data_IF_786113669589
#
_entry.id   IF_786113669589
#
_cell.length_a   1.000
_cell.length_b   1.000
_cell.length_c   1.000
_cell.angle_alpha   90.00
_cell.angle_beta   90.00
_cell.angle_gamma   90.00
#
_symmetry.space_group_name_H-M   'P 1'
#
loop_
_entity.id
_entity.type
_entity.pdbx_description
1 polymer ?
#
# COMPACT_ATOMS: atom_id res chain seq x y z
N UNK A 1 7.54 31.29 64.35
CA UNK A 1 6.85 32.60 63.48
C UNK A 1 5.91 31.48 62.17
N UNK A 2 4.48 31.79 62.66
CA UNK A 2 3.79 32.24 63.38
C UNK A 2 3.81 34.25 62.85
N UNK A 3 2.79 34.19 61.70
CA UNK A 3 1.34 34.58 61.56
C UNK A 3 0.93 35.30 60.28
N UNK A 4 -0.19 34.88 59.43
CA UNK A 4 -1.66 35.16 59.64
C UNK A 4 -2.06 36.43 59.00
N UNK A 5 -2.28 36.69 57.83
CA UNK A 5 -3.96 37.38 57.98
C UNK A 5 -4.32 38.98 57.85
N UNK A 6 -4.74 39.66 56.67
CA UNK A 6 -6.60 39.44 56.65
C UNK A 6 -6.25 39.96 55.18
N UNK A 7 -7.52 39.86 54.07
CA UNK A 7 -9.08 40.23 54.27
C UNK A 7 -9.32 41.40 53.81
N UNK A 8 -9.85 41.80 52.30
CA UNK A 8 -11.08 42.41 52.48
C UNK A 8 -12.47 41.63 51.56
N UNK A 9 -13.19 41.77 52.90
CA UNK A 9 -14.35 41.49 52.24
C UNK A 9 -15.47 42.38 51.67
N UNK A 10 -16.54 42.49 51.03
CA UNK A 10 -18.23 42.18 51.42
C UNK A 10 -18.42 42.15 49.96
N UNK A 11 -19.50 42.05 49.51
CA UNK A 11 -20.59 40.68 50.38
C UNK A 11 -21.96 40.93 48.97
N UNK A 12 -22.24 39.88 49.32
CA UNK A 12 -23.81 38.96 49.21
C UNK A 12 -24.67 39.04 47.47
N UNK A 13 -25.76 38.38 47.12
CA UNK A 13 -26.35 37.42 47.74
C UNK A 13 -26.86 36.23 46.81
N UNK A 14 -27.07 35.23 47.41
CA UNK A 14 -27.65 34.11 47.04
C UNK A 14 -29.36 33.98 46.87
N UNK A 15 -29.85 32.42 46.98
CA UNK A 15 -29.73 31.81 45.65
C UNK A 15 -30.98 31.58 45.55
N UNK A 16 -31.37 30.31 44.45
CA UNK A 16 -32.37 29.08 44.39
C UNK A 16 -34.08 29.52 43.82
N UNK A 17 -34.95 28.55 43.26
CA UNK A 17 -34.04 26.99 43.07
C UNK A 17 -35.38 26.56 42.27
N UNK A 18 -34.78 25.82 41.12
CA UNK A 18 -35.89 24.86 40.40
C UNK A 18 -36.97 24.12 40.74
N UNK A 19 -38.28 23.69 40.34
CA UNK A 19 -38.94 22.46 39.81
C UNK A 19 -39.25 21.96 38.48
N UNK A 20 -39.08 20.72 38.27
CA UNK A 20 -40.19 19.76 37.53
C UNK A 20 -41.10 19.87 36.72
N UNK A 21 -40.81 19.21 35.11
CA UNK A 21 -42.01 18.34 34.86
C UNK A 21 -43.60 18.80 34.42
N UNK A 22 -44.07 18.68 32.89
CA UNK A 22 -44.73 18.17 32.63
C UNK A 22 -45.64 18.40 31.13
N UNK A 23 -45.94 17.22 30.61
CA UNK A 23 -46.98 17.30 29.11
C UNK A 23 -47.51 18.42 28.64
N UNK A 24 -47.86 17.82 27.35
CA UNK A 24 -49.00 18.52 26.47
C UNK A 24 -50.26 18.36 26.52
N UNK A 25 -50.78 19.66 25.57
CA UNK A 25 -51.94 19.03 24.81
C UNK A 25 -52.04 19.17 23.31
N UNK A 26 -52.56 18.63 22.16
CA UNK A 26 -53.14 18.54 21.32
C UNK A 26 -54.44 19.87 20.85
N UNK A 27 -54.67 20.34 19.68
CA UNK A 27 -55.99 20.44 19.62
C UNK A 27 -56.42 20.68 17.98
N UNK A 28 -57.26 19.95 17.68
CA UNK A 28 -57.77 19.69 16.09
C UNK A 28 -57.88 21.11 15.14
N UNK A 29 -58.30 21.06 14.21
CA UNK A 29 -59.31 21.56 13.02
C UNK A 29 -58.91 20.64 11.76
N UNK A 30 -60.52 19.80 11.63
CA UNK A 30 -60.63 19.12 10.25
C UNK A 30 -61.45 20.40 8.94
N UNK A 31 -61.97 20.05 7.91
CA UNK A 31 -62.81 18.69 7.70
C UNK A 31 -62.34 17.77 6.70
N UNK A 32 -63.26 16.94 6.28
CA UNK A 32 -63.84 16.17 5.12
C UNK A 32 -63.53 16.60 3.75
N UNK A 33 -64.01 15.24 2.65
CA UNK A 33 -64.50 13.89 2.59
C UNK A 33 -64.16 13.40 1.48
N UNK A 34 -64.51 12.35 1.09
CA UNK A 34 -65.16 11.48 0.28
C UNK A 34 -63.72 11.42 -1.23
N UNK A 35 -63.31 10.29 -2.46
CA UNK A 35 -63.88 9.05 -2.17
C UNK A 35 -62.70 8.66 -2.86
N UNK A 36 -63.00 6.51 -2.86
CA UNK A 36 -62.87 5.72 -4.09
C UNK A 36 -61.57 4.94 -4.81
N UNK A 37 -61.31 3.80 -4.98
CA UNK A 37 -60.31 3.16 -5.39
C UNK A 37 -58.63 3.02 -5.32
N UNK A 38 -57.94 1.68 -4.86
CA UNK A 38 -57.18 1.21 -5.45
C UNK A 38 -56.76 1.10 -7.16
N UNK A 39 -55.83 1.37 -7.48
CA UNK A 39 -55.01 0.70 -8.57
C UNK A 39 -53.83 0.36 -8.04
N UNK A 40 -53.46 -1.04 -8.56
CA UNK A 40 -51.94 -1.45 -8.92
C UNK A 40 -50.83 -0.83 -8.69
N UNK A 41 -49.74 -1.70 -8.25
CA UNK A 41 -48.54 -1.50 -8.18
C UNK A 41 -47.58 -0.81 -9.34
N UNK A 42 -46.75 -0.21 -9.58
CA UNK A 42 -46.09 0.41 -10.73
C UNK A 42 -44.80 -0.66 -11.50
N UNK A 43 -44.93 -0.61 -13.11
CA UNK A 43 -44.35 -1.42 -13.58
C UNK A 43 -42.35 -0.82 -13.31
N UNK A 44 -41.51 -2.01 -13.31
CA UNK A 44 -39.93 -1.52 -12.71
C UNK A 44 -39.81 -1.20 -14.06
N UNK A 45 -39.07 0.14 -14.21
CA UNK A 45 -38.26 0.83 -15.02
C UNK A 45 -37.69 0.08 -15.97
N UNK A 46 -38.31 0.23 -17.16
CA UNK A 46 -37.20 -0.49 -18.79
C UNK A 46 -35.63 0.07 -18.76
N UNK A 47 -34.46 -0.62 -18.45
CA UNK A 47 -33.55 0.36 -18.48
C UNK A 47 -33.46 0.85 -20.50
N UNK A 48 -33.29 1.84 -20.31
CA UNK A 48 -32.73 2.76 -21.27
C UNK A 48 -31.61 2.39 -21.40
N UNK A 49 -31.41 1.94 -22.49
CA UNK A 49 -29.95 1.23 -23.05
C UNK A 49 -29.08 3.05 -23.91
N UNK A 50 -28.48 2.93 -22.63
CA UNK A 50 -27.29 4.56 -23.33
C UNK A 50 -26.77 3.96 -24.17
N UNK A 51 -26.52 4.72 -25.08
CA UNK A 51 -25.80 4.38 -26.90
C UNK A 51 -24.42 5.64 -26.37
N UNK A 52 -23.09 4.88 -26.09
CA UNK A 52 -22.04 5.68 -24.85
C UNK A 52 -21.60 6.46 -26.57
N UNK A 53 -21.01 7.28 -26.74
CA UNK A 53 -20.58 9.01 -27.40
C UNK A 53 -19.30 7.70 -28.25
N UNK A 54 -19.01 8.61 -29.69
CA UNK A 54 -17.70 7.59 -29.87
C UNK A 54 -16.37 7.93 -29.71
N UNK A 55 -16.27 9.30 -28.87
CA UNK A 55 -15.04 9.42 -27.52
C UNK A 55 -14.95 8.96 -26.64
N UNK A 56 -15.94 8.00 -26.27
CA UNK A 56 -15.63 6.78 -25.08
C UNK A 56 -15.17 5.60 -25.36
N UNK A 57 -15.73 4.62 -26.85
CA UNK A 57 -14.92 3.84 -27.31
C UNK A 57 -13.67 4.21 -27.81
N UNK A 58 -13.49 5.29 -27.58
CA UNK A 58 -11.57 5.51 -28.51
C UNK A 58 -10.90 5.28 -26.98
N UNK A 59 -11.42 5.62 -25.74
CA UNK A 59 -10.28 5.47 -24.33
C UNK A 59 -11.01 3.79 -23.88
N UNK A 60 -11.78 3.09 -24.08
CA UNK A 60 -12.16 1.59 -23.98
C UNK A 60 -11.67 1.07 -24.99
N UNK A 61 -11.09 1.52 -26.01
CA UNK A 61 -9.76 0.48 -26.92
C UNK A 61 -8.51 0.87 -26.30
N UNK A 62 -8.11 1.82 -25.94
CA UNK A 62 -6.69 2.11 -25.12
C UNK A 62 -7.16 1.88 -23.73
N UNK A 63 -8.25 1.11 -23.28
CA UNK A 63 -8.31 0.44 -21.85
C UNK A 63 -8.12 -1.22 -22.66
N UNK A 64 -7.94 -1.51 -23.70
CA UNK A 64 -8.22 -2.81 -23.84
C UNK A 64 -6.61 -3.56 -24.20
N UNK A 65 -5.71 -2.35 -24.69
CA UNK A 65 -4.54 -2.47 -25.31
C UNK A 65 -3.51 -1.85 -23.86
N UNK A 66 -4.35 -1.60 -22.16
CA UNK A 66 -3.92 -1.47 -21.31
C UNK A 66 -4.11 -2.20 -19.98
N UNK A 67 -5.30 -3.26 -20.37
CA UNK A 67 -5.89 -4.41 -19.83
C UNK A 67 -5.27 -5.60 -19.76
N UNK A 68 -4.81 -5.91 -21.49
CA UNK A 68 -5.07 -7.34 -21.89
C UNK A 68 -6.10 -8.13 -21.95
N UNK A 69 -7.09 -7.38 -21.44
CA UNK A 69 -8.15 -8.09 -21.29
C UNK A 69 -8.80 -8.92 -22.64
N UNK A 70 -9.11 -10.13 -23.27
CA UNK A 70 -9.70 -10.47 -24.71
C UNK A 70 -11.27 -9.76 -24.75
N UNK A 71 -11.68 -9.31 -25.52
CA UNK A 71 -13.32 -8.66 -25.66
C UNK A 71 -14.12 -10.30 -25.74
N UNK A 72 -14.80 -11.04 -24.79
CA UNK A 72 -15.61 -11.76 -25.35
C UNK A 72 -16.86 -11.16 -26.31
N UNK A 73 -16.49 -11.82 -27.70
CA UNK A 73 -17.73 -11.33 -28.45
C UNK A 73 -18.42 -12.57 -28.38
N UNK A 74 -19.89 -12.04 -27.63
CA UNK A 74 -21.30 -12.50 -27.71
C UNK A 74 -21.21 -13.48 -28.87
N UNK A 75 -21.27 -14.92 -28.58
CA UNK A 75 -21.48 -15.93 -29.74
C UNK A 75 -23.52 -16.17 -29.21
N UNK A 76 -24.35 -15.74 -30.09
CA UNK A 76 -25.68 -16.53 -30.00
C UNK A 76 -25.58 -17.71 -29.96
N UNK A 77 -26.04 -18.55 -29.00
CA UNK A 77 -26.75 -19.87 -29.00
C UNK A 77 -27.77 -20.34 -29.27
N UNK A 78 -28.64 -20.73 -30.43
CA UNK A 78 -29.79 -20.76 -30.52
C UNK A 78 -29.79 -22.00 -29.30
N UNK A 79 -31.00 -22.37 -29.27
CA UNK A 79 -31.97 -22.84 -28.16
C UNK A 79 -31.76 -24.11 -28.49
N UNK A 80 -31.74 -25.47 -27.55
CA UNK A 80 -32.64 -26.79 -27.78
C UNK A 80 -32.52 -27.19 -26.27
N UNK A 81 -33.47 -27.49 -25.68
CA UNK A 81 -34.11 -28.56 -24.96
C UNK A 81 -33.61 -29.75 -23.88
N UNK A 82 -34.31 -29.55 -22.51
CA UNK A 82 -34.04 -30.54 -21.75
C UNK A 82 -34.41 -32.07 -22.23
N UNK A 83 -34.07 -32.87 -21.93
CA UNK A 83 -34.56 -33.99 -21.51
C UNK A 83 -33.44 -34.84 -20.83
N UNK A 84 -34.12 -35.21 -19.78
CA UNK A 84 -33.76 -36.00 -18.45
C UNK A 84 -33.22 -37.92 -18.68
N UNK A 85 -32.33 -38.33 -18.11
CA UNK A 85 -33.10 -40.17 -17.81
C UNK A 85 -31.91 -40.04 -16.84
N UNK A 86 -31.73 -40.94 -15.82
CA UNK A 86 -31.36 -42.60 -15.18
C UNK A 86 -29.72 -42.67 -15.64
N UNK A 87 -29.38 -43.80 -14.70
CA UNK A 87 -29.29 -44.28 -13.57
C UNK A 87 -28.06 -44.98 -13.19
N UNK A 88 -27.94 -45.04 -12.01
CA UNK A 88 -26.81 -45.88 -11.06
C UNK A 88 -25.92 -47.04 -11.33
N UNK A 89 -24.78 -47.14 -10.90
CA UNK A 89 -24.27 -48.39 -10.18
C UNK A 89 -22.58 -48.58 -10.08
N UNK A 90 -22.11 -48.18 -9.17
CA UNK A 90 -21.67 -49.38 -8.17
C UNK A 90 -20.71 -50.05 -9.03
N UNK A 91 -18.92 -50.30 -8.61
CA UNK A 91 -18.59 -51.92 -8.01
C UNK A 91 -16.84 -50.91 -7.80
N UNK A 92 -16.82 -51.85 -6.43
CA UNK A 92 -15.91 -52.54 -5.23
C UNK A 92 -14.41 -52.48 -5.56
N UNK A 93 -13.66 -52.92 -4.37
CA UNK A 93 -12.60 -53.60 -4.68
C UNK A 93 -11.41 -53.03 -4.61
N UNK A 94 -10.05 -52.93 -4.21
CA UNK A 94 -9.65 -54.14 -2.94
C UNK A 94 -8.37 -53.82 -2.50
N UNK A 95 -8.05 -54.20 -0.49
CA UNK A 95 -6.96 -54.02 -0.31
C UNK A 95 -5.71 -54.87 -0.58
N UNK A 96 -4.54 -54.57 -0.42
CA UNK A 96 -3.61 -55.01 0.70
C UNK A 96 -2.27 -54.32 0.91
N UNK A 97 -1.41 -54.39 2.01
CA UNK A 97 -0.80 -55.15 2.87
C UNK A 97 0.53 -55.01 3.34
N UNK A 98 0.67 -54.58 4.81
CA UNK A 98 1.41 -54.17 5.12
C UNK A 98 2.86 -55.11 5.68
N UNK A 99 4.00 -54.93 5.60
CA UNK A 99 5.01 -55.63 6.60
C UNK A 99 6.12 -54.91 7.14
N UNK A 100 6.57 -55.26 8.67
CA UNK A 100 7.40 -54.42 9.41
C UNK A 100 8.79 -55.43 9.68
N UNK A 101 9.91 -54.75 9.51
CA UNK A 101 10.73 -55.65 10.26
C UNK A 101 12.27 -54.44 10.97
N UNK A 102 12.14 -54.46 11.96
CA UNK A 102 13.29 -53.97 12.79
C UNK A 102 14.41 -54.76 12.42
N UNK A 103 16.01 -54.09 12.87
CA UNK A 103 17.03 -54.37 13.47
C UNK A 103 18.12 -52.97 13.48
N UNK A 104 18.86 -52.37 14.71
CA UNK A 104 19.97 -51.71 14.79
C UNK A 104 20.98 -52.68 15.79
N UNK A 105 22.22 -52.14 16.13
CA UNK A 105 22.96 -51.08 15.52
C UNK A 105 24.63 -51.98 14.79
N UNK A 106 25.65 -50.93 14.32
CA UNK A 106 26.97 -51.48 14.79
C UNK A 106 27.68 -50.01 14.49
N UNK A 107 29.06 -49.68 15.32
CA UNK A 107 29.65 -48.60 15.31
C UNK A 107 30.71 -48.55 14.92
N UNK A 108 31.76 -47.45 14.96
CA UNK A 108 33.09 -47.22 14.73
C UNK A 108 33.17 -47.38 13.13
N UNK A 109 33.78 -46.38 12.54
CA UNK A 109 35.25 -45.75 12.42
C UNK A 109 35.34 -44.55 11.77
N UNK A 110 36.20 -43.58 12.04
CA UNK A 110 36.08 -42.20 11.44
C UNK A 110 37.00 -41.84 9.89
N UNK A 111 36.79 -41.04 9.53
CA UNK A 111 37.31 -39.94 8.71
C UNK A 111 37.67 -38.47 8.59
N UNK A 112 38.18 -38.19 8.56
CA UNK A 112 38.41 -36.67 8.20
C UNK A 112 38.15 -35.98 6.87
N UNK A 113 37.52 -35.04 7.30
CA UNK A 113 37.10 -34.22 6.02
C UNK A 113 36.06 -33.72 5.66
N UNK A 114 35.45 -32.46 6.36
CA UNK A 114 34.66 -31.50 5.91
C UNK A 114 34.69 -30.33 5.74
N UNK A 115 36.00 -29.23 6.38
CA UNK A 115 35.85 -27.81 6.88
C UNK A 115 35.63 -27.02 5.30
N UNK A 116 34.91 -27.77 4.29
CA UNK A 116 35.08 -26.97 3.53
C UNK A 116 33.25 -26.52 2.58
N UNK A 117 32.23 -26.71 3.92
CA UNK A 117 30.76 -26.86 3.30
C UNK A 117 30.29 -25.24 3.80
N UNK A 118 31.35 -24.79 4.95
CA UNK A 118 30.60 -23.39 5.90
C UNK A 118 31.11 -22.00 4.84
N UNK A 119 31.83 -21.97 3.98
CA UNK A 119 32.18 -20.74 3.12
C UNK A 119 30.97 -20.47 2.00
N UNK A 120 29.59 -21.33 2.38
CA UNK A 120 28.58 -21.11 1.42
C UNK A 120 27.40 -20.40 1.95
N UNK A 121 27.72 -20.94 3.26
CA UNK A 121 26.39 -20.23 4.56
C UNK A 121 26.04 -19.29 4.52
N UNK A 122 24.97 -18.45 4.05
CA UNK A 122 24.92 -16.78 3.99
C UNK A 122 24.47 -16.37 5.47
N UNK A 123 25.07 -15.41 5.94
CA UNK A 123 24.93 -14.77 7.38
C UNK A 123 23.59 -14.72 7.60
N UNK A 124 23.06 -14.45 8.69
CA UNK A 124 22.03 -14.39 9.17
C UNK A 124 21.41 -13.41 10.07
N UNK A 125 20.96 -12.37 9.46
CA UNK A 125 20.17 -11.26 10.48
C UNK A 125 18.49 -11.93 10.97
N UNK A 126 19.06 -11.58 11.89
CA UNK A 126 17.37 -11.70 12.71
C UNK A 126 16.63 -10.59 13.46
N UNK A 127 15.35 -10.10 12.82
CA UNK A 127 14.78 -9.08 12.81
C UNK A 127 13.79 -9.72 13.94
N UNK A 128 13.74 -8.90 14.95
CA UNK A 128 12.75 -9.37 16.39
C UNK A 128 11.72 -8.16 16.52
N UNK A 129 10.78 -8.08 16.89
CA UNK A 129 9.86 -7.35 17.19
C UNK A 129 8.33 -7.39 18.04
N UNK A 130 8.00 -6.77 19.02
CA UNK A 130 6.92 -6.91 19.53
C UNK A 130 5.67 -6.27 19.18
N UNK A 131 5.69 -6.09 17.75
CA UNK A 131 4.87 -5.70 16.96
C UNK A 131 4.89 -6.44 15.44
N UNK A 132 4.93 -5.34 14.66
CA UNK A 132 5.11 -5.97 13.10
C UNK A 132 6.40 -6.40 12.51
N UNK A 133 7.82 -5.81 13.28
CA UNK A 133 8.64 -6.29 12.53
C UNK A 133 9.45 -5.22 11.43
N UNK A 134 8.01 -4.67 10.67
CA UNK A 134 8.48 -4.25 9.54
C UNK A 134 8.99 -2.21 9.05
N UNK A 135 9.34 -1.94 10.79
CA UNK A 135 10.25 -0.93 11.14
C UNK A 135 11.98 -1.63 10.62
N UNK A 136 12.22 -2.69 11.30
CA UNK A 136 13.33 -3.10 11.53
C UNK A 136 13.22 -3.80 9.90
N UNK A 137 12.77 -4.59 9.47
CA UNK A 137 12.89 -4.58 7.90
C UNK A 137 13.01 -3.53 6.94
N UNK A 138 12.67 -2.56 7.13
CA UNK A 138 12.85 -1.36 6.40
C UNK A 138 14.29 -0.94 6.86
N UNK A 139 14.83 -0.73 7.71
CA UNK A 139 15.92 0.08 8.64
C UNK A 139 17.14 -1.14 7.95
N UNK A 140 16.86 -2.63 7.84
CA UNK A 140 17.71 -3.84 7.51
C UNK A 140 17.74 -3.37 5.79
N UNK A 141 17.08 -2.92 4.96
CA UNK A 141 16.86 -3.15 3.92
C UNK A 141 17.91 -2.05 3.46
N UNK A 142 17.70 -0.90 4.07
CA UNK A 142 18.02 0.39 3.74
C UNK A 142 19.94 0.27 4.26
N UNK A 143 20.07 -0.32 5.32
CA UNK A 143 21.35 -0.86 5.65
C UNK A 143 22.14 -1.88 4.47
N UNK A 144 21.44 -2.85 4.18
CA UNK A 144 21.93 -3.38 2.85
C UNK A 144 22.48 -2.79 1.90
N UNK A 145 21.56 -2.00 1.25
CA UNK A 145 21.71 -1.31 0.03
C UNK A 145 23.20 -0.95 0.22
N UNK A 146 23.96 -0.49 1.27
CA UNK A 146 25.33 0.02 1.87
C UNK A 146 26.54 -1.09 1.22
N UNK A 147 25.94 -2.30 0.61
CA UNK A 147 26.86 -3.44 0.44
C UNK A 147 26.46 -4.44 -1.03
N UNK A 148 25.40 -3.58 -1.68
CA UNK A 148 25.28 -3.89 -2.74
C UNK A 148 26.32 -4.76 -4.03
N UNK A 149 27.52 -4.13 -3.61
CA UNK A 149 28.43 -4.43 -4.51
C UNK A 149 29.15 -5.84 -3.82
N UNK A 150 28.38 -6.10 -3.25
CA UNK A 150 29.24 -7.17 -2.44
C UNK A 150 27.94 -8.56 -2.81
N UNK A 151 26.99 -7.85 -2.55
CA UNK A 151 25.73 -8.69 -2.73
C UNK A 151 25.17 -8.96 -4.00
N UNK A 152 25.24 -8.38 -5.05
CA UNK A 152 25.30 -8.46 -6.33
C UNK A 152 26.05 -9.54 -6.86
N UNK A 153 27.16 -9.55 -6.60
CA UNK A 153 28.24 -10.64 -6.49
C UNK A 153 28.23 -11.89 -6.06
N UNK A 154 27.27 -12.26 -4.94
CA UNK A 154 27.28 -13.37 -4.31
C UNK A 154 28.10 -13.34 -3.25
N UNK A 155 29.34 -11.96 -2.81
CA UNK A 155 30.60 -12.55 -2.03
C UNK A 155 30.31 -12.50 -0.69
N UNK A 156 28.76 -12.05 -0.10
CA UNK A 156 28.55 -11.66 0.95
C UNK A 156 26.93 -12.13 0.89
N UNK A 157 26.61 -13.67 0.84
CA UNK A 157 24.94 -13.59 0.94
C UNK A 157 24.55 -13.35 2.50
N UNK A 158 23.16 -12.85 2.48
CA UNK A 158 22.64 -12.95 3.64
C UNK A 158 21.43 -13.25 3.51
N UNK A 159 20.90 -13.34 4.35
CA UNK A 159 19.91 -14.02 4.87
C UNK A 159 19.07 -13.38 6.27
N UNK A 160 17.68 -12.84 5.77
CA UNK A 160 17.08 -12.17 6.70
C UNK A 160 15.66 -12.91 7.03
N UNK A 161 15.34 -13.23 8.50
CA UNK A 161 14.95 -13.70 9.79
C UNK A 161 13.86 -12.86 10.45
N UNK A 162 12.05 -12.84 9.68
CA UNK A 162 11.39 -11.72 10.79
C UNK A 162 10.83 -12.67 11.85
N UNK A 163 10.81 -12.23 13.08
CA UNK A 163 10.27 -12.47 14.60
C UNK A 163 9.26 -11.48 14.87
N UNK A 164 7.51 -11.67 14.70
CA UNK A 164 6.93 -10.30 14.57
C UNK A 164 6.03 -11.00 15.96
N UNK A 165 5.62 -9.96 16.81
CA UNK A 165 4.87 -10.40 17.83
C UNK A 165 5.65 -11.07 19.05
N UNK A 166 6.85 -10.47 19.27
CA UNK A 166 7.38 -10.93 20.29
C UNK A 166 7.21 -10.10 21.53
N UNK A 167 6.83 -10.31 22.24
CA UNK A 167 6.19 -9.43 23.65
C UNK A 167 6.22 -10.43 24.91
N UNK A 168 6.90 -11.27 24.70
CA UNK A 168 7.30 -12.69 25.95
C UNK A 168 8.86 -12.76 25.98
N UNK A 169 9.19 -13.13 27.54
CA UNK A 169 10.57 -12.86 27.52
C UNK A 169 11.19 -14.52 27.16
N UNK A 170 10.57 -15.73 27.40
CA UNK A 170 11.04 -17.03 27.17
C UNK A 170 11.25 -17.25 25.45
N UNK A 171 10.43 -16.78 24.56
CA UNK A 171 9.95 -16.54 23.11
C UNK A 171 11.36 -15.72 22.59
N UNK A 172 11.76 -14.73 23.54
CA UNK A 172 13.10 -13.96 22.99
C UNK A 172 14.18 -14.84 23.62
N UNK A 173 14.37 -15.49 24.34
CA UNK A 173 15.36 -16.23 24.50
C UNK A 173 15.36 -17.00 23.90
N UNK A 174 14.19 -18.18 23.25
CA UNK A 174 14.62 -18.96 22.16
C UNK A 174 15.16 -18.63 21.29
N UNK A 175 14.42 -17.43 20.87
CA UNK A 175 15.14 -16.87 19.55
C UNK A 175 16.64 -16.46 19.47
N UNK A 176 17.15 -15.76 20.95
CA UNK A 176 18.71 -15.41 20.85
C UNK A 176 19.20 -17.00 20.94
N UNK A 177 18.83 -17.91 21.94
CA UNK A 177 19.56 -18.97 21.23
C UNK A 177 19.49 -19.49 20.19
N UNK A 178 18.47 -19.54 19.17
CA UNK A 178 18.68 -20.12 17.80
C UNK A 178 19.62 -18.69 16.91
N UNK A 179 19.80 -17.82 17.22
CA UNK A 179 20.89 -17.00 16.73
C UNK A 179 22.04 -17.27 17.25
N UNK A 180 22.34 -17.98 18.19
CA UNK A 180 24.12 -17.34 18.79
C UNK A 180 24.45 -19.39 18.32
N UNK A 181 23.44 -20.31 17.61
CA UNK A 181 23.66 -21.78 16.90
C UNK A 181 23.80 -21.19 15.97
N UNK A 182 22.92 -20.10 14.67
CA UNK A 182 23.49 -20.05 13.55
C UNK A 182 24.02 -18.73 13.48
N UNK A 183 24.93 -18.34 14.07
CA UNK A 183 25.94 -17.17 14.58
C UNK A 183 25.05 -15.81 13.62
N UNK A 184 24.12 -15.60 13.99
CA UNK A 184 23.07 -14.87 13.39
C UNK A 184 23.14 -13.55 13.93
N UNK A 185 22.99 -12.26 13.56
CA UNK A 185 23.31 -10.89 14.17
C UNK A 185 21.53 -10.99 14.69
N UNK A 186 21.20 -10.26 15.61
CA UNK A 186 19.99 -9.99 16.06
C UNK A 186 19.86 -8.10 16.06
N UNK A 187 19.11 -7.87 15.30
CA UNK A 187 17.93 -6.23 15.07
C UNK A 187 16.78 -6.31 15.80
N UNK A 188 16.76 -5.57 16.74
CA UNK A 188 15.24 -5.93 16.83
C UNK A 188 14.53 -4.44 17.39
N UNK A 189 13.49 -4.25 17.40
CA UNK A 189 12.50 -3.46 18.09
C UNK A 189 11.27 -3.60 18.84
N UNK A 190 12.17 -3.27 20.37
CA UNK A 190 10.95 -3.51 21.66
C UNK A 190 10.54 -2.33 22.26
N UNK A 191 9.60 -1.86 22.22
CA UNK A 191 8.67 -1.10 22.97
C UNK A 191 8.96 -1.20 24.78
N UNK A 192 8.83 -2.03 25.19
CA UNK A 192 9.36 -2.80 26.72
C UNK A 192 10.51 -2.60 27.23
N UNK A 193 11.17 -1.74 27.66
CA UNK A 193 12.72 -1.57 28.33
C UNK A 193 13.14 -2.47 29.06
N UNK A 194 12.00 -2.92 29.84
CA UNK A 194 12.59 -4.49 30.24
C UNK A 194 12.77 -5.92 29.35
N UNK A 195 11.99 -5.86 28.59
CA UNK A 195 12.52 -6.73 27.23
C UNK A 195 13.46 -6.34 26.68
N UNK A 196 13.67 -5.43 26.33
CA UNK A 196 14.53 -4.69 25.20
C UNK A 196 16.12 -4.55 26.27
N UNK A 197 16.19 -4.74 27.15
CA UNK A 197 17.49 -4.74 29.09
C UNK A 197 17.40 -6.20 28.74
N UNK A 198 16.32 -7.06 28.96
CA UNK A 198 16.27 -8.55 29.02
C UNK A 198 17.64 -9.30 26.83
N UNK A 199 17.21 -8.40 25.92
CA UNK A 199 17.23 -9.09 25.09
C UNK A 199 19.22 -8.85 24.66
N UNK A 200 19.31 -7.43 25.27
CA UNK A 200 20.64 -6.77 24.92
C UNK A 200 21.93 -7.86 26.01
N UNK A 201 21.18 -8.57 27.40
CA UNK A 201 21.99 -9.06 28.13
C UNK A 201 22.25 -10.58 27.66
N UNK A 202 21.12 -10.96 27.35
CA UNK A 202 21.17 -12.10 26.92
C UNK A 202 21.91 -12.52 25.30
N UNK A 203 22.22 -11.03 24.32
CA UNK A 203 23.07 -11.78 23.40
C UNK A 203 24.01 -11.30 23.83
N UNK A 204 24.66 -10.19 24.53
CA UNK A 204 26.25 -10.55 25.37
C UNK A 204 26.72 -11.75 25.66
N UNK A 205 25.78 -12.11 26.74
CA UNK A 205 25.88 -13.79 27.27
C UNK A 205 25.84 -14.61 26.53
N UNK A 206 25.36 -14.96 24.93
CA UNK A 206 25.27 -15.96 24.08
C UNK A 206 26.71 -15.39 23.07
N UNK A 207 27.02 -14.24 23.27
CA UNK A 207 28.10 -13.73 21.81
C UNK A 207 27.26 -13.44 21.00
N UNK A 208 26.33 -12.76 20.69
CA UNK A 208 25.21 -12.72 20.04
C UNK A 208 25.28 -10.68 19.35
N UNK A 209 25.75 -10.96 18.43
CA UNK A 209 26.04 -9.63 18.07
C UNK A 209 24.48 -8.84 17.76
N UNK A 210 24.16 -7.85 18.42
CA UNK A 210 22.66 -7.17 18.53
C UNK A 210 22.37 -5.61 18.36
N UNK A 211 22.04 -5.09 17.75
CA UNK A 211 21.71 -4.02 18.17
C UNK A 211 19.77 -3.41 18.18
N UNK A 212 19.28 -2.41 19.20
CA UNK A 212 18.36 -1.99 19.22
C UNK A 212 18.32 -0.64 18.05
N UNK A 213 17.24 -1.00 16.73
CA UNK A 213 16.92 0.40 15.90
C UNK A 213 16.22 1.65 17.02
N UNK A 214 15.31 1.35 17.66
CA UNK A 214 14.09 2.51 17.89
C UNK A 214 14.70 3.13 19.22
N UNK A 215 14.97 2.31 19.92
CA UNK A 215 15.52 2.51 21.56
C UNK A 215 16.46 4.20 21.74
N UNK A 216 17.32 4.42 20.62
CA UNK A 216 18.09 5.78 20.70
C UNK A 216 16.73 6.68 20.00
N UNK A 217 16.42 6.96 19.06
CA UNK A 217 15.37 7.38 18.76
C UNK A 217 14.12 7.97 19.34
N UNK A 218 13.98 6.85 20.13
CA UNK A 218 12.75 7.00 21.18
C UNK A 218 13.07 8.09 22.63
N UNK A 219 14.00 7.85 22.60
CA UNK A 219 14.73 8.76 23.81
C UNK A 219 15.17 10.06 23.51
N UNK A 220 15.46 9.93 22.43
CA UNK A 220 15.59 11.62 21.66
C UNK A 220 14.49 11.83 21.67
N UNK A 221 13.44 11.50 21.07
CA UNK A 221 12.39 12.13 21.03
C UNK A 221 11.42 12.70 22.16
N UNK A 222 11.80 11.57 23.53
CA UNK A 222 11.00 11.66 24.66
C UNK A 222 11.69 13.04 25.36
N UNK A 223 13.77 12.93 24.64
CA UNK A 223 14.00 14.44 25.40
C UNK A 223 13.92 15.58 24.86
N UNK A 224 13.45 15.51 23.71
CA UNK A 224 12.74 16.54 22.97
C UNK A 224 11.51 17.12 23.08
N UNK A 225 10.47 15.83 23.74
CA UNK A 225 9.06 16.92 23.95
C UNK A 225 9.11 16.86 25.45
N UNK A 226 10.21 16.26 26.42
CA UNK A 226 9.91 16.73 27.86
C UNK A 226 8.73 15.56 28.30
N UNK A 227 8.75 14.21 27.65
CA UNK A 227 7.82 13.24 28.25
C UNK A 227 8.40 11.38 28.26
N UNK A 228 8.33 10.84 28.76
CA UNK A 228 8.78 9.62 29.13
C UNK A 228 7.88 8.60 27.87
N UNK A 229 8.78 7.64 27.43
CA UNK A 229 8.14 6.98 25.98
C UNK A 229 6.52 5.84 27.81
N UNK A 230 5.93 5.55 26.34
CA UNK A 230 4.37 4.56 26.76
C UNK A 230 5.48 3.18 27.55
N UNK A 231 6.52 2.83 27.19
CA UNK A 231 6.76 1.53 27.36
C UNK A 231 5.99 0.36 26.41
N UNK A 232 4.47 0.87 26.39
CA UNK A 232 3.61 -0.25 25.96
C UNK A 232 3.87 -0.84 23.91
N UNK A 233 3.90 -1.59 23.85
CA UNK A 233 3.89 -1.70 22.13
C UNK A 233 2.53 -1.78 21.85
N UNK A 234 2.33 -1.48 19.97
CA UNK A 234 1.17 -1.37 19.51
C UNK A 234 -0.09 -2.08 20.33
N UNK A 235 0.23 -3.42 20.40
CA UNK A 235 -0.54 -4.15 20.58
C UNK A 235 -1.10 -4.65 21.54
N UNK A 236 -0.40 -4.06 23.16
CA UNK A 236 -0.74 -3.51 24.24
C UNK A 236 -2.37 -3.43 24.69
N UNK A 237 -2.63 -4.28 25.91
CA UNK A 237 -3.79 -4.35 26.50
C UNK A 237 -3.86 -2.67 27.29
N UNK A 238 -5.07 -2.32 26.61
CA UNK A 238 -5.25 -0.86 26.89
C UNK A 238 -4.61 0.28 26.13
N UNK A 239 -4.16 0.35 25.20
CA UNK A 239 -3.93 1.14 24.35
C UNK A 239 -4.84 1.44 23.30
N UNK A 240 -5.62 2.29 23.22
CA UNK A 240 -6.93 2.86 22.42
C UNK A 240 -6.01 2.69 20.59
N UNK A 241 -6.46 1.91 20.50
CA UNK A 241 -6.43 1.39 19.14
C UNK A 241 -7.60 2.19 18.40
N UNK A 242 -7.70 3.85 18.43
CA UNK A 242 -8.04 4.53 17.50
C UNK A 242 -7.95 4.29 16.42
N UNK A 243 -8.31 3.48 14.94
CA UNK A 243 -8.04 4.47 13.72
C UNK A 243 -8.31 5.71 13.75
N UNK A 244 -6.70 6.19 12.89
CA UNK A 244 -7.11 7.57 13.46
C UNK A 244 -7.83 8.34 11.97
N UNK A 245 -8.00 9.52 11.67
CA UNK A 245 -8.34 9.45 10.77
C UNK A 245 -7.93 10.09 9.47
N UNK A 246 -6.41 10.04 10.21
CA UNK A 246 -5.13 9.91 8.82
C UNK A 246 -5.54 7.95 7.76
N UNK A 247 -5.85 7.05 9.01
CA UNK A 247 -6.13 5.74 8.57
C UNK A 247 -7.49 5.69 7.61
N UNK A 248 -8.42 6.44 7.32
CA UNK A 248 -9.77 6.78 7.00
C UNK A 248 -9.45 7.27 5.67
N UNK A 249 -8.57 8.72 6.00
CA UNK A 249 -8.32 9.52 4.44
C UNK A 249 -7.61 8.42 3.42
N UNK A 250 -6.30 7.78 4.40
CA UNK A 250 -5.59 6.57 3.49
C UNK A 250 -6.43 5.89 2.57
N UNK A 251 -7.41 5.33 3.53
CA UNK A 251 -8.50 4.23 2.35
C UNK A 251 -9.09 4.93 1.46
N UNK A 252 -9.60 6.25 1.61
CA UNK A 252 -10.07 6.76 0.52
C UNK A 252 -9.70 7.46 -0.68
N UNK A 253 -8.18 7.60 0.14
CA UNK A 253 -7.27 8.01 -1.26
C UNK A 253 -7.29 6.21 -2.18
N UNK A 254 -6.49 5.59 -1.86
CA UNK A 254 -6.65 4.32 -2.83
C UNK A 254 -7.91 3.81 -2.92
N UNK A 255 -9.31 4.04 -3.01
CA UNK A 255 -10.44 3.96 -3.43
C UNK A 255 -10.27 4.56 -4.56
N UNK A 256 -9.91 5.79 -4.12
CA UNK A 256 -10.16 7.05 -5.46
C UNK A 256 -9.36 6.63 -6.52
N UNK A 257 -8.20 6.26 -6.02
CA UNK A 257 -7.00 6.00 -6.91
C UNK A 257 -7.39 4.36 -7.81
N UNK A 258 -7.72 3.75 -7.22
CA UNK A 258 -8.47 2.14 -7.89
C UNK A 258 -9.15 2.63 -9.12
N UNK A 259 -10.13 3.54 -8.49
CA UNK A 259 -11.52 3.85 -9.45
C UNK A 259 -10.75 4.39 -10.49
N UNK A 260 -10.59 5.67 -10.82
CA UNK A 260 -9.91 6.35 -11.29
C UNK A 260 -8.54 5.77 -12.63
N UNK A 261 -7.64 4.51 -11.99
CA UNK A 261 -6.88 3.93 -12.46
C UNK A 261 -7.88 3.08 -13.84
N UNK A 262 -8.66 2.23 -13.58
CA UNK A 262 -9.44 1.36 -14.70
C UNK A 262 -10.47 2.37 -15.66
N UNK A 263 -10.53 3.37 -14.98
CA UNK A 263 -12.14 3.99 -16.11
C UNK A 263 -12.03 5.45 -15.94
N UNK A 264 -10.83 6.38 -15.95
CA UNK A 264 -10.61 8.01 -16.29
C UNK A 264 -11.61 8.41 -16.79
N UNK A 265 -12.34 8.59 -15.66
CA UNK A 265 -13.56 9.95 -15.37
C UNK A 265 -13.45 11.15 -15.07
N UNK A 266 -12.86 12.44 -16.88
CA UNK A 266 -12.81 12.99 -16.65
C UNK A 266 -13.04 14.39 -15.46
N UNK A 267 -14.21 13.80 -15.01
CA UNK A 267 -14.94 14.66 -14.28
C UNK A 267 -14.26 14.31 -12.90
N UNK A 268 -13.75 13.28 -12.43
CA UNK A 268 -12.92 13.01 -11.24
C UNK A 268 -11.51 13.63 -11.10
N UNK A 269 -11.00 14.45 -11.99
CA UNK A 269 -9.69 15.25 -12.07
C UNK A 269 -9.76 16.30 -11.04
N UNK A 270 -10.81 16.95 -11.08
CA UNK A 270 -10.72 17.88 -9.80
C UNK A 270 -11.28 17.72 -8.39
N UNK A 271 -11.21 16.48 -8.04
CA UNK A 271 -11.42 15.63 -6.57
C UNK A 271 -9.60 14.98 -6.10
N UNK A 272 -8.98 15.10 -7.44
CA UNK A 272 -7.68 14.62 -7.30
C UNK A 272 -6.67 15.42 -6.65
N UNK A 273 -5.86 15.00 -5.74
CA UNK A 273 -4.48 15.71 -4.75
C UNK A 273 -3.41 15.82 -5.93
N UNK A 274 -3.08 14.81 -6.92
CA UNK A 274 -2.16 14.73 -7.93
C UNK A 274 -2.73 14.08 -8.84
N UNK A 275 -2.40 14.13 -10.15
CA UNK A 275 -2.37 13.89 -11.53
C UNK A 275 -1.02 13.59 -12.16
N UNK A 276 -1.20 12.20 -12.59
CA UNK A 276 -0.23 12.18 -13.29
C UNK A 276 -0.67 12.03 -15.04
N UNK A 277 0.60 12.68 -15.75
CA UNK A 277 0.56 12.63 -17.09
C UNK A 277 1.47 11.56 -17.70
N UNK A 278 1.40 10.77 -18.19
CA UNK A 278 1.93 10.33 -19.10
C UNK A 278 1.86 9.23 -20.53
N UNK A 279 3.44 8.55 -21.34
CA UNK A 279 3.06 7.85 -22.02
C UNK A 279 3.12 6.78 -21.27
N UNK A 280 2.09 5.16 -21.98
CA UNK A 280 2.29 4.19 -21.51
C UNK A 280 3.51 3.65 -21.18
N UNK A 281 3.30 3.04 -19.77
CA UNK A 281 4.37 2.07 -19.03
C UNK A 281 5.51 3.45 -18.46
N UNK A 282 5.26 4.34 -18.42
CA UNK A 282 5.82 5.20 -17.50
C UNK A 282 5.45 5.11 -15.48
N UNK A 283 5.59 3.85 -15.50
CA UNK A 283 5.16 3.48 -14.14
C UNK A 283 4.03 4.03 -13.13
N UNK A 284 2.86 4.59 -14.00
CA UNK A 284 1.86 5.46 -13.83
C UNK A 284 0.76 4.76 -12.27
N UNK A 285 0.46 3.23 -12.61
CA UNK A 285 -0.27 2.70 -11.55
C UNK A 285 0.45 2.47 -10.60
N UNK A 286 1.60 1.68 -10.64
CA UNK A 286 2.48 1.57 -9.01
C UNK A 286 2.87 2.94 -8.37
N UNK A 287 3.05 3.59 -9.31
CA UNK A 287 3.27 4.90 -8.70
C UNK A 287 1.96 5.63 -7.95
N UNK A 288 0.77 5.63 -8.57
CA UNK A 288 0.01 6.34 -8.36
C UNK A 288 -0.67 5.43 -6.63
N UNK A 289 -0.42 4.20 -7.09
CA UNK A 289 -1.06 3.24 -5.98
C UNK A 289 0.13 3.38 -4.64
N UNK A 290 0.96 3.49 -4.79
CA UNK A 290 2.60 3.97 -3.79
C UNK A 290 1.71 5.64 -3.22
N UNK A 291 1.36 6.72 -3.75
CA UNK A 291 0.77 7.62 -3.34
C UNK A 291 0.00 7.71 -2.74
N UNK A 292 -1.25 6.85 -3.30
CA UNK A 292 -2.10 6.83 -2.40
C UNK A 292 -2.25 5.75 -0.77
N UNK A 293 -1.40 5.27 -1.07
CA UNK A 293 -0.99 4.26 0.35
C UNK A 293 -0.11 5.79 1.72
N UNK A 294 -0.17 6.87 1.01
CA UNK A 294 0.38 7.69 1.73
C UNK A 294 -0.48 8.84 1.88
N UNK A 295 -1.62 8.46 1.38
CA UNK A 295 -2.99 9.24 1.83
C UNK A 295 -3.45 10.43 0.73
N UNK A 296 -3.13 10.17 -0.30
CA UNK A 296 -3.32 11.50 -1.64
C UNK A 296 -4.10 10.75 -2.87
N UNK A 297 -5.10 11.13 -3.40
CA UNK A 297 -5.59 11.09 -4.20
C UNK A 297 -5.22 11.35 -5.18
N UNK A 298 -4.74 10.12 -6.47
CA UNK A 298 -4.07 9.99 -7.03
C UNK A 298 -4.85 9.96 -8.61
N UNK A 299 -5.24 10.21 -9.83
CA UNK A 299 -5.31 10.45 -10.83
C UNK A 299 -4.58 9.97 -11.99
N UNK A 300 -4.86 9.44 -12.70
CA UNK A 300 -3.89 8.80 -13.92
C UNK A 300 -4.32 9.30 -15.16
N UNK A 301 -3.76 9.97 -16.15
CA UNK A 301 -3.84 10.73 -17.52
C UNK A 301 -3.22 10.15 -18.51
N UNK A 302 -3.40 9.32 -19.90
CA UNK A 302 -2.69 8.59 -20.16
C UNK A 302 -2.46 9.55 -21.34
N UNK A 303 -1.16 9.78 -22.04
CA UNK A 303 -0.72 10.37 -22.93
C UNK A 303 -0.97 9.43 -24.23
N UNK A 304 -1.45 9.39 -25.13
CA UNK A 304 -1.38 8.78 -26.30
C UNK A 304 -1.67 9.66 -27.58
N UNK A 305 -0.71 8.88 -28.67
CA UNK A 305 -0.43 9.62 -29.75
C UNK A 305 -1.62 10.26 -30.73
N UNK A 306 -2.31 10.93 -31.14
CA UNK A 306 -3.08 11.37 -31.77
C UNK A 306 -5.09 11.46 -31.20
N UNK A 307 -4.97 11.13 -29.86
CA UNK A 307 -6.24 11.18 -29.01
C UNK A 307 -5.98 12.47 -28.27
N UNK A 308 -7.02 13.14 -28.26
CA UNK A 308 -7.01 14.42 -27.64
C UNK A 308 -6.95 14.52 -25.95
N UNK A 309 -6.22 14.99 -25.24
CA UNK A 309 -6.61 15.25 -23.71
C UNK A 309 -7.28 15.34 -23.52
N UNK A 310 -8.31 15.39 -22.04
CA UNK A 310 -9.68 15.46 -21.84
C UNK A 310 -9.48 17.10 -21.53
N UNK A 311 -10.33 17.85 -21.91
CA UNK A 311 -9.86 19.17 -21.13
C UNK A 311 -10.18 19.38 -19.75
N UNK A 312 -10.93 18.75 -19.07
CA UNK A 312 -11.15 18.97 -17.80
C UNK A 312 -9.81 18.82 -17.07
N UNK A 313 -8.22 17.94 -17.80
CA UNK A 313 -7.19 18.20 -17.54
C UNK A 313 -6.05 19.57 -17.39
N UNK A 314 -7.25 20.41 -18.21
CA UNK A 314 -6.67 21.93 -18.52
C UNK A 314 -7.35 22.65 -17.56
N UNK A 315 -8.50 22.52 -17.02
CA UNK A 315 -9.30 23.07 -16.21
C UNK A 315 -8.77 23.07 -14.73
N UNK A 316 -8.32 22.04 -14.26
CA UNK A 316 -7.72 21.81 -13.17
C UNK A 316 -6.66 22.77 -12.91
N UNK A 317 -6.52 22.42 -11.09
CA UNK A 317 -5.49 23.48 -10.73
C UNK A 317 -4.00 23.02 -11.62
N UNK A 318 -3.34 23.54 -12.24
CA UNK A 318 -1.92 22.85 -13.10
C UNK A 318 -0.77 22.63 -12.01
N UNK A 319 -0.74 23.20 -10.94
CA UNK A 319 0.28 22.89 -9.86
C UNK A 319 -0.04 21.47 -9.52
N UNK A 320 -1.12 20.64 -9.64
CA UNK A 320 -1.44 19.37 -9.01
C UNK A 320 -0.95 18.30 -10.56
N UNK A 321 -0.56 18.88 -11.46
CA UNK A 321 -0.53 17.99 -12.48
C UNK A 321 1.11 17.69 -12.95
N UNK A 322 1.18 16.26 -12.56
CA UNK A 322 2.77 15.75 -12.66
C UNK A 322 3.44 14.93 -14.34
N UNK A 323 3.81 15.86 -15.05
CA UNK A 323 4.35 14.99 -16.31
C UNK A 323 5.90 13.82 -16.13
N UNK A 324 5.07 12.67 -16.38
CA UNK A 324 6.51 11.56 -16.50
C UNK A 324 6.68 10.91 -17.73
N UNK A 325 8.40 11.05 -17.59
CA UNK A 325 8.65 10.33 -19.16
C UNK A 325 9.91 9.69 -18.80
N UNK A 326 10.14 8.47 -20.15
CA UNK A 326 10.97 7.73 -19.78
C UNK A 326 12.19 7.44 -21.16
N UNK A 327 13.08 7.30 -20.64
CA UNK A 327 13.88 6.79 -22.16
C UNK A 327 13.80 6.06 -22.75
N UNK A 328 13.82 6.34 -23.93
CA UNK A 328 13.24 5.43 -25.06
C UNK A 328 13.44 4.12 -25.34
N UNK A 329 14.62 3.59 -25.28
CA UNK A 329 15.53 2.15 -25.02
C UNK A 329 14.58 1.61 -23.99
N UNK A 330 14.46 2.16 -22.88
CA UNK A 330 14.21 1.34 -21.71
C UNK A 330 12.23 1.41 -21.93
N UNK A 331 12.09 2.21 -22.56
CA UNK A 331 10.34 2.26 -22.55
C UNK A 331 10.30 0.78 -23.76
N UNK A 332 11.01 0.72 -24.59
CA UNK A 332 10.71 -0.17 -25.69
C UNK A 332 11.12 -1.62 -24.75
N UNK A 333 12.02 -1.70 -24.18
CA UNK A 333 12.83 -3.09 -23.64
C UNK A 333 11.11 -3.56 -22.77
N UNK A 334 10.79 -2.35 -21.87
CA UNK A 334 9.51 -2.73 -20.87
C UNK A 334 8.27 -3.33 -21.98
N UNK A 335 7.99 -2.19 -23.26
CA UNK A 335 7.22 -2.71 -23.79
C UNK A 335 7.05 -4.29 -24.66
N UNK A 336 8.35 -4.75 -25.25
CA UNK A 336 8.57 -5.40 -25.72
C UNK A 336 8.26 -6.82 -24.24
N UNK A 337 8.60 -6.77 -23.30
CA UNK A 337 9.11 -7.73 -22.11
C UNK A 337 6.95 -8.07 -21.50
N UNK A 338 6.45 -7.05 -22.20
CA UNK A 338 4.86 -7.19 -21.51
C UNK A 338 3.88 -7.62 -22.89
N UNK A 339 4.17 -7.31 -23.90
CA UNK A 339 3.74 -7.65 -25.24
C UNK A 339 4.29 -9.31 -25.38
N UNK A 340 5.27 -9.91 -24.90
CA UNK A 340 5.58 -11.74 -24.88
C UNK A 340 4.87 -11.77 -23.67
N UNK A 341 4.45 -11.72 -22.83
CA UNK A 341 3.65 -11.89 -21.82
C UNK A 341 2.23 -11.98 -21.78
N UNK A 342 1.72 -11.08 -22.94
CA UNK A 342 0.44 -11.02 -23.26
C UNK A 342 -0.10 -11.71 -24.40
N UNK A 343 0.77 -12.56 -25.00
CA UNK A 343 0.53 -13.45 -26.37
C UNK A 343 -0.18 -12.61 -27.50
N UNK A 344 -0.24 -11.02 -27.49
CA UNK A 344 -0.78 -10.86 -28.78
C UNK A 344 -0.43 -11.52 -29.91
N UNK A 345 -0.90 -11.25 -31.19
CA UNK A 345 -1.01 -11.52 -32.78
C UNK A 345 0.58 -10.44 -33.14
N UNK A 346 1.66 -11.20 -33.82
CA UNK A 346 2.63 -10.46 -34.61
C UNK A 346 2.47 -9.10 -34.81
N UNK A 347 1.32 -8.79 -36.04
CA UNK A 347 1.04 -7.53 -36.17
C UNK A 347 1.18 -6.63 -35.23
N UNK A 348 0.58 -6.41 -33.74
CA UNK A 348 0.00 -5.73 -33.22
C UNK A 348 1.07 -5.57 -32.41
N UNK A 349 1.82 -6.65 -32.38
CA UNK A 349 3.51 -6.46 -31.66
C UNK A 349 4.58 -5.77 -32.03
N UNK A 350 4.29 -5.38 -33.48
CA UNK A 350 5.23 -4.40 -34.54
C UNK A 350 5.09 -2.57 -33.87
N UNK A 351 3.78 -2.41 -34.00
CA UNK A 351 3.68 -1.05 -34.37
C UNK A 351 3.94 -0.55 -32.71
N UNK A 352 3.39 -0.75 -31.43
CA UNK A 352 3.65 -0.40 -30.22
C UNK A 352 4.90 -0.68 -29.41
N UNK A 353 5.53 -1.49 -30.07
CA UNK A 353 7.04 -1.44 -29.54
C UNK A 353 8.16 -1.28 -30.56
N UNK A 354 7.61 -0.99 -31.62
CA UNK A 354 8.90 -0.57 -32.77
C UNK A 354 9.47 0.90 -31.87
N UNK A 355 10.73 1.37 -32.35
CA UNK A 355 11.16 2.13 -31.59
C UNK A 355 11.09 3.33 -32.31
N UNK A 356 10.35 3.56 -33.65
CA UNK A 356 9.94 5.17 -34.12
C UNK A 356 8.76 5.48 -33.62
N UNK A 357 7.72 4.24 -33.28
CA UNK A 357 6.45 4.48 -32.92
C UNK A 357 6.80 5.52 -31.34
N UNK A 358 8.16 4.67 -30.70
CA UNK A 358 8.00 4.78 -28.84
C UNK A 358 8.44 6.13 -29.64
N UNK A 359 9.06 6.61 -29.77
CA UNK A 359 9.91 7.94 -29.92
C UNK A 359 8.98 9.01 -30.64
N UNK A 360 8.14 8.73 -31.48
CA UNK A 360 7.07 9.44 -31.89
C UNK A 360 6.18 10.16 -30.93
N UNK A 361 5.69 9.00 -29.75
CA UNK A 361 4.73 8.92 -28.85
C UNK A 361 5.47 9.86 -27.54
N UNK A 362 6.68 9.67 -27.29
CA UNK A 362 7.59 10.51 -26.73
C UNK A 362 7.50 12.28 -27.04
N UNK A 363 7.85 12.22 -28.16
CA UNK A 363 7.90 13.15 -28.76
C UNK A 363 6.67 14.16 -28.86
N UNK A 364 5.21 13.41 -28.92
CA UNK A 364 4.17 14.17 -28.82
C UNK A 364 3.74 14.57 -27.71
N UNK A 365 4.00 13.63 -26.41
CA UNK A 365 4.24 13.49 -24.87
C UNK A 365 5.24 15.03 -24.70
N UNK A 366 6.01 15.25 -25.08
CA UNK A 366 7.21 16.25 -24.86
C UNK A 366 6.87 17.70 -25.54
N UNK A 367 6.23 17.65 -26.79
CA UNK A 367 5.19 18.67 -27.38
C UNK A 367 3.90 19.19 -26.46
N UNK A 368 3.31 18.24 -25.90
CA UNK A 368 2.12 18.66 -24.49
C UNK A 368 2.72 19.47 -23.25
N UNK A 369 3.76 18.46 -22.82
CA UNK A 369 4.28 19.55 -21.68
C UNK A 369 5.24 20.89 -21.84
N UNK A 370 5.66 20.73 -23.15
CA UNK A 370 6.31 22.00 -23.41
C UNK A 370 5.21 23.32 -23.71
N UNK A 371 3.61 22.86 -23.91
CA UNK A 371 2.64 23.81 -24.13
C UNK A 371 2.25 23.85 -22.71
N UNK A 372 2.84 23.59 -21.78
CA UNK A 372 1.94 23.46 -20.06
C UNK A 372 3.48 23.92 -18.90
N UNK A 373 4.16 24.46 -19.13
CA UNK A 373 5.43 24.46 -18.33
C UNK A 373 5.24 24.70 -16.70
N UNK A 374 4.03 24.57 -16.03
CA UNK A 374 3.84 24.75 -15.24
C UNK A 374 4.42 23.38 -14.49
N UNK A 375 3.87 22.01 -15.20
CA UNK A 375 3.90 20.63 -14.95
C UNK A 375 5.35 20.48 -15.16
N UNK A 376 5.86 19.91 -13.87
CA UNK A 376 7.04 19.08 -13.52
C UNK A 376 7.10 18.09 -14.19
N UNK A 377 8.14 17.99 -15.75
CA UNK A 377 8.19 16.89 -15.87
C UNK A 377 9.45 16.08 -15.48
N UNK A 378 9.17 14.76 -14.99
CA UNK A 378 9.53 13.40 -14.33
C UNK A 378 10.05 12.59 -14.84
N UNK A 379 11.45 12.45 -14.99
CA UNK A 379 12.29 11.36 -15.81
C UNK A 379 12.44 9.94 -14.99
N UNK A 380 11.62 8.94 -14.95
CA UNK A 380 11.52 8.11 -14.41
C UNK A 380 12.42 6.91 -14.88
N UNK A 381 13.45 6.71 -15.72
CA UNK A 381 14.40 6.20 -15.99
C UNK A 381 15.20 4.69 -14.78
N UNK A 382 15.15 3.78 -15.19
CA UNK A 382 16.21 3.33 -13.80
C UNK A 382 15.80 3.66 -12.49
N UNK A 383 14.55 4.31 -12.20
CA UNK A 383 14.03 4.95 -10.57
C UNK A 383 13.48 4.15 -9.73
N UNK A 384 13.30 3.75 -8.84
CA UNK A 384 11.84 3.29 -8.02
C UNK A 384 10.97 3.76 -7.78
N UNK A 385 10.05 2.95 -7.97
CA UNK A 385 8.69 4.14 -7.57
C UNK A 385 8.53 5.21 -6.07
N UNK A 386 9.35 4.34 -4.60
CA UNK A 386 9.78 5.24 -3.88
C UNK A 386 10.10 6.82 -4.35
N UNK A 387 11.56 6.61 -4.98
CA UNK A 387 12.15 7.91 -5.59
C UNK A 387 11.27 8.67 -5.95
N UNK A 388 10.26 8.10 -6.90
CA UNK A 388 9.73 9.50 -8.38
C UNK A 388 8.57 9.58 -7.05
N UNK A 389 7.94 9.10 -6.16
CA UNK A 389 6.82 9.16 -5.09
C UNK A 389 7.94 10.54 -4.28
N UNK A 390 8.66 10.67 -3.67
CA UNK A 390 9.03 11.53 -2.63
C UNK A 390 9.31 12.71 -3.57
N UNK A 391 9.98 12.66 -4.88
CA UNK A 391 10.18 13.88 -5.86
C UNK A 391 8.91 14.59 -5.78
N UNK A 392 7.37 13.98 -6.51
CA UNK A 392 6.54 14.66 -6.80
C UNK A 392 6.27 14.84 -5.79
N UNK A 393 6.14 13.51 -4.29
CA UNK A 393 5.44 14.88 -2.78
C UNK A 393 6.07 15.97 -2.27
N UNK A 394 7.45 16.14 -2.84
CA UNK A 394 8.37 17.45 -2.41
C UNK A 394 8.05 18.53 -3.08
N UNK A 395 7.79 18.50 -4.49
CA UNK A 395 7.20 19.01 -5.47
C UNK A 395 5.92 19.70 -4.98
N UNK A 396 4.97 18.73 -4.72
CA UNK A 396 3.67 18.68 -4.33
C UNK A 396 3.70 19.85 -2.83
N UNK A 397 4.15 19.51 -1.60
CA UNK A 397 4.35 20.63 -0.60
C UNK A 397 5.23 21.83 -0.91
N UNK A 398 5.92 21.27 -1.78
CA UNK A 398 7.20 22.98 -2.28
C UNK A 398 5.93 24.05 -2.45
N UNK A 399 4.72 23.84 -3.35
CA UNK A 399 3.91 24.97 -4.18
C UNK A 399 3.04 25.14 -2.80
N UNK A 400 2.38 24.13 -2.10
CA UNK A 400 1.31 24.02 -1.22
C UNK A 400 1.74 24.96 0.28
N UNK A 401 2.77 25.09 0.70
CA UNK A 401 3.46 25.55 1.54
C UNK A 401 4.81 26.12 0.88
N UNK A 402 4.54 27.70 0.29
CA UNK A 402 5.89 28.18 0.15
C UNK A 402 6.23 28.53 0.98
N UNK A 403 7.21 27.98 1.64
CA UNK A 403 8.31 28.34 2.69
C UNK A 403 9.95 28.63 2.48
N UNK A 404 10.83 28.98 3.09
CA UNK A 404 12.14 29.57 2.71
C UNK A 404 12.42 27.99 2.59
N UNK A 405 12.71 27.09 3.32
CA UNK A 405 13.42 25.95 3.02
C UNK A 405 12.16 24.91 2.66
N UNK A 406 12.64 24.01 1.45
CA UNK A 406 11.66 23.27 0.63
C UNK A 406 11.43 21.47 1.67
N UNK A 407 10.24 21.42 2.44
CA UNK A 407 10.16 20.26 2.95
C UNK A 407 8.43 19.89 2.86
N UNK A 408 8.35 18.39 3.44
CA UNK A 408 7.37 17.51 3.83
C UNK A 408 7.12 17.67 5.13
N UNK A 409 6.19 18.17 5.49
CA UNK A 409 5.54 18.25 7.02
C UNK A 409 4.43 17.86 7.01
N UNK A 410 4.08 17.45 8.52
CA UNK A 410 3.21 16.76 8.69
C UNK A 410 3.17 16.65 10.13
N UNK A 411 1.65 17.13 10.70
CA UNK A 411 1.25 17.31 12.42
C UNK A 411 0.78 16.14 12.47
N UNK A 412 1.08 16.12 14.20
CA UNK A 412 0.99 14.05 14.97
C UNK A 412 -0.38 15.11 15.82
#
# INVERSE_FOLDING_TARGET
MMISSTALTLSNLRPTPSPTTASLPESNSKPSSSSTSEPSSPPKPQARRFKPSPQLNRWSRARAIRSGHKLDRLIQQPSVEMNSSNSSQLVNNGYDGSELHLLSPSNESGSNGDDSTDLMAGKSIYMVSDGTGWTAEHSVNAALGQFDYCLVDRVCPVNTHLFSGIDDVERLMEIIKQAAKEGAMVVYTLADQSIAETARQACELWGVTSTDILGPITEAIASHLGVSPSGLPRWAPGRKNSLNEEYFRRIEAIEFTIKQDDGALPENLHKADIVLAGVSRTGKTPLSIYLSQKGYKVANVPIVKNIGLPRSLFEIDPEKVFALTINPVVLQTIRRARAKTLGFDDDIRSNYSEMDYVKEELEFASKTFQQNPIWPVIEVTGKAIEETAAVVLRLYHDRKNRCSMPRISKRY
#
